data_IF_791385418479
#
_entry.id   IF_791385418479
#
_cell.length_a   1.000
_cell.length_b   1.000
_cell.length_c   1.000
_cell.angle_alpha   90.00
_cell.angle_beta   90.00
_cell.angle_gamma   90.00
#
_symmetry.space_group_name_H-M   'P 1'
#
loop_
_entity.id
_entity.type
_entity.pdbx_description
1 polymer ?
#
# COMPACT_ATOMS: atom_id res chain seq x y z
N UNK A 1 7.39 -12.78 7.54
CA UNK A 1 8.59 -12.87 7.32
C UNK A 1 8.27 -11.31 6.78
N UNK A 2 9.46 -10.71 6.72
CA UNK A 2 9.80 -9.55 6.00
C UNK A 2 9.57 -9.16 4.35
N UNK A 3 9.15 -8.72 3.84
CA UNK A 3 8.15 -8.53 2.50
C UNK A 3 8.45 -7.02 2.19
N UNK A 4 8.83 -6.71 0.78
CA UNK A 4 8.41 -5.50 -0.38
C UNK A 4 7.08 -5.51 -0.54
N UNK A 5 6.53 -4.81 -1.15
CA UNK A 5 5.79 -4.75 -2.03
C UNK A 5 4.48 -3.62 -2.98
N UNK A 6 4.86 -3.82 -4.08
CA UNK A 6 3.77 -2.58 -4.78
C UNK A 6 2.75 -2.99 -5.54
N UNK A 7 1.92 -2.07 -6.41
CA UNK A 7 1.13 -2.52 -7.31
C UNK A 7 1.34 -1.67 -8.66
N UNK A 8 1.82 -2.27 -9.51
CA UNK A 8 2.11 -1.45 -10.93
C UNK A 8 0.99 -2.24 -12.05
N UNK A 9 0.81 -1.32 -12.90
CA UNK A 9 0.09 -1.36 -14.15
C UNK A 9 1.03 -2.22 -15.87
N UNK A 10 0.24 -2.88 -16.22
CA UNK A 10 0.96 -3.14 -17.48
C UNK A 10 1.01 -2.04 -18.54
N UNK A 11 2.37 -1.91 -18.80
CA UNK A 11 2.44 -0.34 -20.06
C UNK A 11 2.96 -1.23 -21.76
N UNK A 12 2.42 -0.57 -22.59
CA UNK A 12 2.71 -1.06 -24.00
C UNK A 12 4.41 -0.73 -24.55
N UNK A 13 5.18 -0.19 -23.51
CA UNK A 13 6.15 -0.07 -23.84
C UNK A 13 7.25 -0.33 -22.48
N UNK A 14 8.28 -1.25 -22.94
CA UNK A 14 9.17 -1.53 -22.01
C UNK A 14 9.66 -0.23 -21.15
N UNK A 15 10.26 0.50 -21.82
CA UNK A 15 10.94 2.00 -20.82
C UNK A 15 9.81 2.34 -20.11
N UNK A 16 8.65 2.14 -20.37
CA UNK A 16 7.18 2.68 -19.05
C UNK A 16 8.04 2.47 -17.31
N UNK A 17 8.73 0.78 -17.96
CA UNK A 17 9.03 0.37 -16.35
C UNK A 17 10.04 0.69 -15.95
N UNK A 18 11.21 1.62 -16.56
CA UNK A 18 11.93 2.20 -15.40
C UNK A 18 12.16 2.80 -14.30
N UNK A 19 10.90 3.77 -13.94
CA UNK A 19 10.34 4.02 -12.77
C UNK A 19 10.00 3.34 -11.53
N UNK A 20 9.60 2.06 -12.21
CA UNK A 20 9.77 0.61 -11.34
C UNK A 20 10.87 0.30 -11.06
N UNK A 21 11.94 0.14 -12.70
CA UNK A 21 12.95 -0.78 -12.56
C UNK A 21 14.14 0.11 -11.53
N UNK A 22 13.97 1.72 -11.71
CA UNK A 22 14.75 2.42 -10.78
C UNK A 22 14.46 2.26 -9.21
N UNK A 23 13.16 2.21 -9.23
CA UNK A 23 12.72 1.75 -7.32
C UNK A 23 13.22 0.96 -7.28
N UNK A 24 13.28 -0.54 -7.92
CA UNK A 24 14.09 -1.58 -7.81
C UNK A 24 15.17 -1.69 -7.15
N UNK A 25 15.89 -0.92 -7.95
CA UNK A 25 17.05 -0.74 -7.54
C UNK A 25 17.67 0.29 -6.62
N UNK A 26 16.82 1.19 -5.90
CA UNK A 26 16.89 2.37 -5.00
C UNK A 26 17.03 1.26 -3.71
N UNK A 27 15.91 0.33 -3.74
CA UNK A 27 15.50 -0.80 -2.79
C UNK A 27 16.81 -1.53 -2.43
N UNK A 28 17.43 -1.87 -3.68
CA UNK A 28 18.30 -2.89 -3.24
C UNK A 28 19.74 -2.11 -2.80
N UNK A 29 19.92 -0.86 -3.18
CA UNK A 29 21.17 0.19 -2.90
C UNK A 29 20.98 0.59 -0.94
N UNK A 30 19.70 0.67 -0.66
CA UNK A 30 19.49 1.36 0.57
C UNK A 30 18.56 0.19 1.85
N UNK A 31 18.15 -0.80 1.09
CA UNK A 31 17.18 -1.55 2.67
C UNK A 31 17.67 -2.95 2.16
N UNK A 32 17.59 -3.68 0.90
CA UNK A 32 17.43 -4.93 0.63
C UNK A 32 19.12 -5.68 -0.23
N UNK A 33 20.04 -4.75 0.34
CA UNK A 33 21.59 -4.93 -0.26
C UNK A 33 21.90 -6.27 -0.49
N UNK A 34 21.45 -7.50 0.20
CA UNK A 34 21.63 -8.75 -0.12
C UNK A 34 20.52 -9.37 -0.70
N UNK A 35 19.99 -9.02 -1.36
CA UNK A 35 18.42 -9.41 -2.01
C UNK A 35 17.54 -10.42 -1.31
N UNK A 36 17.80 -10.77 -0.36
CA UNK A 36 17.44 -12.02 0.50
C UNK A 36 15.47 -11.75 0.41
N UNK A 37 15.10 -10.24 0.78
CA UNK A 37 13.35 -10.10 0.91
C UNK A 37 13.24 -9.81 -0.42
N UNK A 38 12.00 -10.67 -0.49
CA UNK A 38 11.54 -10.79 -1.69
C UNK A 38 10.53 -9.18 -2.50
N UNK A 39 10.51 -9.05 -3.20
CA UNK A 39 9.57 -8.53 -3.99
C UNK A 39 8.76 -8.32 -4.64
N UNK A 40 7.36 -8.52 -3.63
CA UNK A 40 6.15 -8.69 -4.58
C UNK A 40 5.91 -7.26 -5.47
N UNK A 41 5.15 -7.75 -7.03
CA UNK A 41 4.94 -7.00 -7.84
C UNK A 41 3.68 -7.59 -7.94
N UNK A 42 2.22 -6.61 -7.01
CA UNK A 42 0.85 -7.24 -8.37
C UNK A 42 0.80 -6.49 -9.50
N UNK A 43 0.10 -6.77 -10.49
CA UNK A 43 -0.56 -6.50 -11.33
C UNK A 43 -1.50 -6.82 -11.74
N UNK A 44 -2.36 -5.93 -12.46
CA UNK A 44 -3.59 -5.74 -13.24
C UNK A 44 -4.08 -7.10 -13.75
N UNK A 45 -3.01 -7.84 -14.25
CA UNK A 45 -3.38 -9.04 -15.50
C UNK A 45 -2.58 -8.65 -16.57
N UNK A 46 -2.13 -7.90 -16.97
CA UNK A 46 -1.94 -7.00 -18.33
C UNK A 46 -0.14 -6.88 -18.52
N UNK A 47 0.82 -7.43 -17.88
CA UNK A 47 2.01 -7.68 -17.86
C UNK A 47 2.27 -8.97 -18.25
N UNK A 48 2.96 -8.74 -19.33
CA UNK A 48 3.11 -10.31 -20.16
C UNK A 48 4.57 -10.67 -20.01
N UNK A 49 4.93 -12.10 -20.36
CA UNK A 49 6.05 -12.72 -19.44
C UNK A 49 7.39 -11.68 -20.11
N UNK A 50 7.15 -11.15 -21.28
CA UNK A 50 8.73 -10.26 -21.95
C UNK A 50 8.89 -9.84 -20.84
N UNK A 51 7.70 -8.72 -20.44
CA UNK A 51 8.11 -7.49 -19.38
C UNK A 51 8.32 -8.20 -18.03
N UNK A 52 7.71 -9.05 -17.43
CA UNK A 52 8.10 -9.71 -16.26
C UNK A 52 9.86 -9.71 -16.11
N UNK A 53 10.26 -10.95 -17.31
CA UNK A 53 11.68 -10.90 -17.53
C UNK A 53 12.67 -9.51 -17.73
N UNK A 54 11.90 -8.42 -18.55
CA UNK A 54 12.44 -7.28 -18.55
C UNK A 54 12.64 -6.30 -17.48
N UNK A 55 11.73 -6.54 -16.81
CA UNK A 55 11.66 -5.99 -15.28
C UNK A 55 12.45 -7.01 -14.55
N UNK A 56 12.61 -8.39 -14.60
CA UNK A 56 13.44 -8.81 -13.40
C UNK A 56 15.12 -8.94 -13.81
N UNK A 57 15.75 -8.81 -15.09
CA UNK A 57 16.52 -8.38 -15.70
C UNK A 57 17.76 -7.12 -15.02
N UNK A 58 16.63 -6.05 -15.19
CA UNK A 58 16.78 -5.19 -14.74
C UNK A 58 16.80 -4.51 -13.65
N UNK A 59 16.71 -5.63 -12.58
CA UNK A 59 16.30 -5.09 -11.22
C UNK A 59 17.37 -5.44 -10.40
N UNK A 60 18.38 -5.54 -10.63
CA UNK A 60 20.30 -5.72 -10.16
C UNK A 60 20.01 -6.65 -9.02
N UNK A 61 19.18 -8.19 -9.75
CA UNK A 61 18.79 -9.38 -9.09
C UNK A 61 18.13 -9.76 -7.87
N UNK A 62 17.34 -8.78 -7.38
CA UNK A 62 16.32 -8.81 -6.66
C UNK A 62 15.61 -9.87 -6.98
N UNK A 63 15.07 -10.78 -5.90
CA UNK A 63 14.42 -11.65 -6.02
C UNK A 63 12.47 -11.16 -6.32
N UNK A 64 12.27 -10.62 -7.78
CA UNK A 64 11.00 -10.65 -7.16
C UNK A 64 9.88 -11.69 -7.79
N UNK A 65 9.11 -11.40 -7.53
CA UNK A 65 7.35 -12.21 -7.78
C UNK A 65 6.53 -11.80 -8.06
N UNK A 66 5.77 -11.78 -9.32
CA UNK A 66 4.76 -11.13 -9.72
C UNK A 66 3.37 -11.62 -10.06
N UNK A 67 2.33 -11.43 -8.76
CA UNK A 67 1.31 -11.48 -8.58
C UNK A 67 0.37 -11.36 -9.47
N UNK A 68 -0.93 -11.54 -10.45
CA UNK A 68 -2.26 -11.27 -10.77
C UNK A 68 -2.68 -10.77 -9.99
N UNK A 69 -3.89 -9.86 -9.90
CA UNK A 69 -4.83 -9.99 -9.22
C UNK A 69 -6.20 -9.43 -10.28
N UNK A 70 -6.20 -9.49 -11.23
CA UNK A 70 -7.15 -9.24 -12.48
C UNK A 70 -8.47 -10.07 -11.69
N UNK A 71 -8.43 -11.27 -10.65
CA UNK A 71 -9.57 -11.74 -10.14
C UNK A 71 -10.34 -10.46 -9.08
N UNK A 72 -9.28 -9.59 -8.50
CA UNK A 72 -10.38 -8.75 -7.46
C UNK A 72 -10.50 -7.37 -7.95
N UNK A 73 -9.71 -7.08 -9.11
CA UNK A 73 -9.12 -5.81 -9.87
C UNK A 73 -10.19 -5.17 -10.75
N UNK A 74 -10.82 -4.07 -10.01
CA UNK A 74 -11.75 -3.75 -10.46
C UNK A 74 -11.82 -2.29 -11.82
N UNK A 75 -10.74 -2.10 -11.89
CA UNK A 75 -10.19 -1.09 -13.14
C UNK A 75 -9.81 0.08 -12.35
N UNK A 76 -8.62 0.95 -13.05
CA UNK A 76 -8.78 2.28 -12.78
C UNK A 76 -8.17 2.66 -11.33
N UNK A 77 -8.47 3.90 -11.36
CA UNK A 77 -7.96 4.83 -9.37
C UNK A 77 -9.03 4.06 -8.49
N UNK A 78 -9.67 3.89 -8.82
CA UNK A 78 -10.96 3.11 -7.77
C UNK A 78 -10.13 1.63 -7.52
N UNK A 79 -10.25 1.00 -8.54
CA UNK A 79 -9.26 -0.39 -8.07
C UNK A 79 -8.00 -0.08 -7.56
N UNK A 80 -7.00 0.62 -7.92
CA UNK A 80 -6.05 0.83 -6.64
C UNK A 80 -6.41 1.46 -5.30
N UNK A 81 -7.36 1.98 -4.99
CA UNK A 81 -7.84 2.67 -3.81
C UNK A 81 -8.56 1.35 -3.26
N UNK A 82 -9.24 0.46 -4.03
CA UNK A 82 -9.92 -0.58 -3.15
C UNK A 82 -8.74 -1.39 -3.11
N UNK A 83 -7.85 -1.94 -4.03
CA UNK A 83 -7.04 -2.92 -3.77
C UNK A 83 -5.80 -2.23 -2.23
N UNK A 84 -5.30 -1.36 -2.47
CA UNK A 84 -4.27 -0.91 -0.93
C UNK A 84 -5.56 -0.73 0.16
N UNK A 85 -6.31 -0.43 0.09
CA UNK A 85 -7.22 -0.67 1.17
C UNK A 85 -7.75 -1.48 1.87
N UNK A 86 -8.41 -3.09 0.69
CA UNK A 86 -8.93 -4.07 1.68
C UNK A 86 -7.64 -5.27 1.03
N UNK A 87 -7.88 -5.07 -0.67
CA UNK A 87 -7.36 -6.66 -0.84
C UNK A 87 -5.89 -6.78 -0.76
N UNK A 88 -5.09 -5.73 -0.70
CA UNK A 88 -3.43 -5.97 -0.25
C UNK A 88 -3.15 -7.06 0.81
N UNK A 89 -4.01 -6.38 1.50
CA UNK A 89 -3.59 -7.43 3.27
C UNK A 89 -3.88 -8.43 3.06
N UNK A 90 -4.88 -9.52 2.25
CA UNK A 90 -5.32 -10.61 2.17
C UNK A 90 -4.32 -11.27 1.55
N UNK A 91 -3.11 -11.11 0.59
CA UNK A 91 -2.27 -11.49 -0.02
C UNK A 91 -1.04 -12.08 0.71
N UNK A 92 -1.06 -11.22 1.95
CA UNK A 92 0.30 -11.92 3.21
C UNK A 92 -0.33 -12.16 4.63
N UNK A 93 0.13 -13.66 5.31
CA UNK A 93 0.51 -13.90 6.33
C UNK A 93 0.40 -13.26 7.71
N UNK A 94 -0.17 -13.56 8.66
CA UNK A 94 -0.41 -12.37 9.72
C UNK A 94 0.87 -12.39 10.11
N UNK A 95 1.77 -12.90 10.37
CA UNK A 95 3.41 -12.54 10.88
C UNK A 95 3.83 -11.89 9.87
N UNK A 96 3.52 -11.66 8.83
CA UNK A 96 4.22 -10.73 7.92
C UNK A 96 4.70 -9.33 8.21
N UNK A 97 5.61 -8.98 8.46
CA UNK A 97 6.06 -7.07 8.02
C UNK A 97 6.13 -6.97 6.21
N UNK A 98 5.38 -5.60 6.13
CA UNK A 98 4.80 -5.73 4.92
C UNK A 98 5.51 -4.22 4.70
N UNK A 99 7.06 -4.03 4.00
CA UNK A 99 7.16 -2.48 3.41
C UNK A 99 6.38 -2.35 2.23
N UNK A 100 5.21 -1.27 2.33
CA UNK A 100 4.57 -1.26 0.59
C UNK A 100 5.70 -0.05 0.38
N UNK A 101 5.85 0.07 -0.92
CA UNK A 101 6.73 1.25 -1.53
C UNK A 101 6.22 1.26 -2.99
N UNK A 102 5.56 2.65 -3.44
CA UNK A 102 4.62 2.57 -4.90
C UNK A 102 5.76 2.89 -5.69
N UNK A 103 5.31 2.38 -6.81
CA UNK A 103 6.70 1.89 -7.88
C UNK A 103 7.32 3.16 -8.40
N UNK A 104 6.59 4.27 -8.63
CA UNK A 104 7.35 6.02 -8.58
C UNK A 104 8.16 6.37 -7.39
N UNK A 105 8.18 5.53 -6.31
CA UNK A 105 8.81 6.08 -5.01
C UNK A 105 10.74 5.61 -5.21
N UNK A 106 11.43 6.16 -5.24
CA UNK A 106 13.12 5.96 -5.15
C UNK A 106 13.30 6.27 -4.01
N UNK A 107 13.65 5.50 -3.27
CA UNK A 107 14.53 5.98 -2.30
C UNK A 107 15.70 6.31 -2.42
N UNK A 108 16.10 7.13 -1.69
CA UNK A 108 17.72 8.01 -2.06
C UNK A 108 18.16 8.29 -0.60
N UNK A 109 17.86 7.42 0.56
CA UNK A 109 18.51 7.51 1.47
C UNK A 109 17.67 6.29 2.89
N UNK A 110 18.52 5.81 3.42
CA UNK A 110 18.02 4.80 4.53
C UNK A 110 19.45 4.40 5.24
N UNK A 111 19.25 4.59 6.54
CA UNK A 111 20.50 4.39 7.77
C UNK A 111 20.29 3.56 8.16
N UNK A 112 18.98 2.92 7.94
CA UNK A 112 19.06 2.04 9.48
C UNK A 112 17.56 0.78 8.58
N UNK A 113 17.55 -0.39 8.75
CA UNK A 113 17.06 -0.86 8.46
C UNK A 113 15.57 -0.70 8.81
N UNK A 114 14.40 -0.32 7.86
CA UNK A 114 13.33 -0.13 8.66
C UNK A 114 12.87 -1.00 9.01
N UNK A 115 12.51 -2.71 8.83
CA UNK A 115 11.77 -3.27 9.44
C UNK A 115 12.79 -3.44 11.02
N UNK A 116 13.52 -3.10 11.42
CA UNK A 116 14.01 -2.98 12.92
C UNK A 116 13.27 -1.82 13.14
N UNK A 117 12.85 -0.64 12.79
CA UNK A 117 12.17 0.15 13.30
C UNK A 117 10.85 -0.18 13.85
N UNK A 118 10.16 -0.81 13.59
CA UNK A 118 8.98 -0.97 14.10
C UNK A 118 8.73 -1.42 15.31
N UNK A 119 9.20 -1.78 15.59
CA UNK A 119 9.28 -2.54 17.45
C UNK A 119 7.83 -3.41 17.93
N UNK A 120 7.13 -2.42 18.56
CA UNK A 120 5.75 -3.20 19.26
C UNK A 120 5.07 -1.92 17.80
N UNK A 121 5.20 -1.41 17.50
CA UNK A 121 4.01 -0.96 16.52
C UNK A 121 3.42 -1.77 15.44
N UNK A 122 1.98 -0.82 14.67
CA UNK A 122 1.21 -1.94 13.80
C UNK A 122 1.33 -1.82 12.79
N UNK A 123 2.35 0.20 12.63
CA UNK A 123 2.53 0.94 11.62
C UNK A 123 3.67 1.71 11.64
N UNK A 124 4.86 1.96 10.43
CA UNK A 124 5.53 2.92 10.37
C UNK A 124 5.06 4.20 9.19
N UNK A 125 4.72 5.10 9.47
CA UNK A 125 4.28 6.15 8.02
C UNK A 125 5.23 6.88 7.96
N UNK A 126 5.10 7.47 6.39
CA UNK A 126 6.09 8.26 5.88
C UNK A 126 5.93 9.76 6.91
N UNK A 127 6.99 10.48 6.85
CA UNK A 127 6.75 11.98 7.79
C UNK A 127 6.05 12.53 6.80
N UNK A 128 5.56 12.78 5.50
CA UNK A 128 4.65 13.73 5.04
C UNK A 128 3.26 13.03 5.30
N UNK A 129 2.48 14.48 4.87
CA UNK A 129 0.88 14.34 5.22
C UNK A 129 0.03 14.58 3.67
N UNK A 130 -0.62 14.37 3.79
CA UNK A 130 -1.80 14.69 2.77
C UNK A 130 -2.66 14.88 3.04
N UNK A 131 -3.56 15.82 2.74
CA UNK A 131 -4.75 16.19 3.31
C UNK A 131 -6.04 15.87 1.99
N UNK A 132 -7.31 14.90 2.99
CA UNK A 132 -8.20 14.64 1.94
C UNK A 132 -9.00 15.44 1.61
N UNK A 133 -9.82 15.09 0.44
CA UNK A 133 -10.43 16.03 -0.42
C UNK A 133 -11.84 16.50 0.45
N UNK A 134 -12.55 17.82 -0.18
CA UNK A 134 -13.60 18.34 0.32
C UNK A 134 -15.13 17.47 0.59
N UNK A 135 -15.53 16.09 -0.42
CA UNK A 135 -15.93 15.18 -0.43
C UNK A 135 -15.82 14.43 1.00
N UNK A 136 -14.65 13.97 0.84
CA UNK A 136 -13.60 13.08 1.88
C UNK A 136 -14.40 13.68 3.35
N UNK A 137 -13.80 14.55 3.21
CA UNK A 137 -14.16 15.37 4.83
C UNK A 137 -15.36 15.61 4.97
N UNK A 138 -16.53 15.54 4.51
CA UNK A 138 -17.74 15.73 4.40
C UNK A 138 -18.64 14.53 4.94
N UNK A 139 -18.05 13.48 4.27
CA UNK A 139 -18.56 12.14 4.48
C UNK A 139 -17.91 10.93 5.60
N UNK A 140 -16.58 10.75 5.19
CA UNK A 140 -15.99 9.64 5.75
C UNK A 140 -15.89 9.75 6.69
N UNK A 141 -15.73 10.67 8.06
CA UNK A 141 -15.84 10.70 9.25
C UNK A 141 -17.01 10.16 10.10
N UNK A 142 -18.17 10.69 9.26
CA UNK A 142 -19.60 10.06 10.26
C UNK A 142 -19.61 8.67 9.35
N UNK A 143 -18.80 8.19 8.78
CA UNK A 143 -19.70 6.97 8.16
C UNK A 143 -18.54 5.74 8.92
N UNK A 144 -17.47 6.26 9.24
CA UNK A 144 -16.17 5.64 9.97
C UNK A 144 -16.81 5.76 11.62
N UNK A 145 -17.21 6.64 11.85
CA UNK A 145 -17.78 6.92 13.24
C UNK A 145 -19.08 5.83 13.58
N UNK A 146 -19.86 5.43 12.63
CA UNK A 146 -21.06 4.89 12.53
C UNK A 146 -21.00 3.36 12.37
N UNK A 147 -19.63 2.80 11.42
CA UNK A 147 -19.00 1.51 11.76
C UNK A 147 -18.14 0.94 12.94
N UNK A 148 -17.87 2.22 13.72
CA UNK A 148 -17.10 1.96 14.77
C UNK A 148 -17.05 2.00 16.07
N UNK A 149 -18.16 2.75 16.18
CA UNK A 149 -18.70 3.54 17.53
C UNK A 149 -17.96 4.93 17.65
N UNK A 150 -16.49 5.05 17.66
CA UNK A 150 -16.11 5.97 17.89
C UNK A 150 -16.20 7.57 17.39
N UNK A 151 -16.09 8.21 17.94
CA UNK A 151 -16.65 10.41 17.93
C UNK A 151 -15.31 10.07 16.59
N UNK A 152 -15.99 10.79 15.61
CA UNK A 152 -15.39 11.15 14.67
C UNK A 152 -13.92 12.87 14.66
N UNK A 153 -14.51 13.24 15.84
CA UNK A 153 -13.86 13.96 16.45
C UNK A 153 -11.94 13.79 17.32
N UNK A 154 -12.21 12.31 17.16
CA UNK A 154 -11.20 11.66 18.02
C UNK A 154 -10.33 11.28 17.30
N UNK A 155 -10.51 10.21 15.91
CA UNK A 155 -9.38 10.31 14.93
C UNK A 155 -9.43 10.77 13.35
N UNK A 156 -10.36 12.13 13.35
CA UNK A 156 -10.14 12.77 11.89
C UNK A 156 -9.87 13.94 11.87
N UNK A 157 -9.21 14.53 11.58
CA UNK A 157 -8.44 15.67 11.32
C UNK A 157 -8.42 16.62 9.90
N UNK A 158 -8.60 15.68 8.72
CA UNK A 158 -8.50 15.79 7.25
C UNK A 158 -6.72 15.54 7.18
N UNK A 159 -5.95 15.12 7.72
CA UNK A 159 -4.95 15.08 7.40
C UNK A 159 -3.99 13.49 7.38
N UNK A 160 -3.30 13.19 6.79
CA UNK A 160 -3.33 11.51 6.93
C UNK A 160 -1.82 11.33 6.67
N UNK A 161 -1.07 10.15 7.07
CA UNK A 161 0.08 9.75 6.45
C UNK A 161 -0.20 9.83 5.08
N UNK A 162 0.82 10.11 4.35
CA UNK A 162 1.10 9.28 3.17
C UNK A 162 1.25 7.68 2.76
N UNK A 163 0.66 7.57 2.31
CA UNK A 163 0.94 5.74 1.87
C UNK A 163 1.42 4.74 1.29
N UNK A 164 2.25 5.93 0.03
CA UNK A 164 2.94 5.50 -0.62
C UNK A 164 4.38 4.73 -0.43
N UNK A 165 4.49 4.92 0.86
CA UNK A 165 5.47 4.47 1.32
C UNK A 165 5.26 4.11 3.10
N UNK A 166 5.25 2.79 3.61
CA UNK A 166 4.93 2.48 4.99
C UNK A 166 5.13 0.94 4.74
N UNK A 167 5.46 0.90 6.51
CA UNK A 167 5.76 -0.84 7.03
C UNK A 167 4.67 -0.95 7.74
N UNK A 168 3.86 -2.34 7.37
CA UNK A 168 2.66 -2.46 8.64
C UNK A 168 3.34 -3.87 8.81
N UNK A 169 2.11 -4.60 10.27
CA UNK A 169 2.28 -5.41 10.51
C UNK A 169 0.83 -6.20 10.04
N UNK A 170 0.87 -7.29 9.19
CA UNK A 170 -0.21 -7.75 8.72
C UNK A 170 -1.21 -7.75 9.69
N UNK A 171 -0.87 -8.80 10.83
CA UNK A 171 -1.72 -9.67 11.48
C UNK A 171 -2.75 -7.97 12.40
N UNK A 172 -2.41 -6.76 12.49
CA UNK A 172 -3.21 -5.46 12.58
C UNK A 172 -4.28 -5.56 11.67
N UNK A 173 -3.86 -5.51 10.46
CA UNK A 173 -4.92 -5.57 9.29
C UNK A 173 -6.00 -6.49 9.08
N UNK A 174 -5.30 -7.70 9.31
CA UNK A 174 -6.49 -9.12 9.48
C UNK A 174 -7.67 -8.38 10.20
N UNK A 175 -7.09 -7.98 12.09
CA UNK A 175 -7.66 -8.29 13.11
C UNK A 175 -9.22 -6.90 12.53
N UNK A 176 -8.87 -5.67 11.87
CA UNK A 176 -9.43 -4.70 11.55
C UNK A 176 -10.10 -4.92 10.18
N UNK A 177 -9.77 -6.19 9.54
CA UNK A 177 -10.12 -6.29 7.99
C UNK A 177 -11.74 -6.22 7.40
N UNK A 178 -12.69 -7.19 8.68
CA UNK A 178 -13.77 -6.68 8.97
C UNK A 178 -14.59 -5.20 8.44
N UNK A 179 -14.06 -4.35 9.11
CA UNK A 179 -14.07 -3.54 8.96
C UNK A 179 -13.57 -2.78 7.98
N UNK A 180 -12.59 -3.12 7.59
CA UNK A 180 -11.42 -2.46 6.34
C UNK A 180 -12.34 -2.65 4.79
N UNK A 181 -13.40 -3.68 5.14
CA UNK A 181 -13.70 -4.23 3.92
C UNK A 181 -15.45 -3.45 3.93
N UNK A 182 -15.86 -2.80 4.71
CA UNK A 182 -17.36 -2.37 5.28
C UNK A 182 -17.14 -1.16 4.82
N UNK A 183 -15.92 -0.62 4.87
CA UNK A 183 -15.58 0.47 3.90
C UNK A 183 -15.17 0.39 2.25
N UNK A 184 -14.45 -0.56 2.11
CA UNK A 184 -13.75 -0.49 0.95
C UNK A 184 -14.52 -1.02 -0.15
N UNK A 185 -15.58 -1.63 0.41
CA UNK A 185 -16.65 -2.02 -0.56
C UNK A 185 -18.05 -1.53 -0.62
N UNK A 186 -17.67 -0.36 -0.07
CA UNK A 186 -19.39 0.33 -0.09
C UNK A 186 -19.55 0.78 -1.19
N UNK A 187 -20.54 1.33 -1.94
CA UNK A 187 -20.74 2.19 -3.15
C UNK A 187 -20.78 3.25 -3.52
N UNK A 188 -20.71 4.14 -1.99
CA UNK A 188 -20.16 5.62 -1.59
C UNK A 188 -19.17 5.43 -1.89
N UNK A 189 -17.80 4.45 -1.74
CA UNK A 189 -16.35 5.26 -1.21
C UNK A 189 -16.41 5.57 -2.79
N UNK A 190 -16.67 5.73 -3.65
CA UNK A 190 -15.97 6.15 -5.11
C UNK A 190 -16.48 7.66 -5.06
N UNK A 191 -18.36 7.52 -5.02
CA UNK A 191 -18.84 9.25 -5.38
C UNK A 191 -18.19 9.99 -4.43
N UNK A 192 -17.99 9.36 -3.08
CA UNK A 192 -17.56 10.60 -1.89
C UNK A 192 -15.96 10.50 -1.40
N UNK A 193 -15.14 9.89 -3.19
CA UNK A 193 -13.72 10.14 -3.47
C UNK A 193 -12.73 9.09 -2.04
N UNK A 194 -13.33 8.65 -1.05
CA UNK A 194 -12.66 7.79 -0.09
C UNK A 194 -11.63 7.27 -0.33
N UNK A 195 -10.42 7.32 -0.49
CA UNK A 195 -9.09 6.57 -1.13
C UNK A 195 -8.47 6.01 -0.44
N UNK A 196 -7.56 5.18 -0.63
CA UNK A 196 -6.60 4.50 0.33
C UNK A 196 -6.22 4.88 1.70
N UNK A 197 -5.87 6.30 1.50
CA UNK A 197 -4.84 7.04 2.15
C UNK A 197 -6.11 8.08 3.54
N UNK A 198 -7.05 8.52 3.06
CA UNK A 198 -7.57 8.61 4.26
C UNK A 198 -8.69 7.65 5.00
N UNK A 199 -8.96 6.51 4.31
CA UNK A 199 -9.78 5.08 4.81
C UNK A 199 -8.44 4.62 5.47
N UNK A 200 -7.31 4.20 5.17
CA UNK A 200 -6.36 3.45 6.63
C UNK A 200 -5.81 4.57 7.44
N UNK A 201 -5.36 5.62 7.33
CA UNK A 201 -5.29 6.82 8.33
C UNK A 201 -6.25 6.90 9.25
N UNK A 202 -7.56 6.78 8.35
CA UNK A 202 -8.38 7.38 9.98
C UNK A 202 -8.87 5.65 10.81
N UNK A 203 -8.46 4.56 10.37
CA UNK A 203 -8.94 3.47 10.74
C UNK A 203 -7.44 3.26 11.79
N UNK A 204 -6.58 3.44 11.41
CA UNK A 204 -4.93 3.83 12.09
C UNK A 204 -5.27 4.04 13.11
N UNK A 205 -6.07 5.80 13.23
CA UNK A 205 -6.29 6.50 13.88
C UNK A 205 -7.00 5.82 15.43
N UNK A 206 -8.19 4.92 14.76
CA UNK A 206 -8.97 4.78 15.41
C UNK A 206 -8.60 3.31 16.27
N UNK A 207 -8.22 2.83 15.90
CA UNK A 207 -7.66 1.33 16.21
C UNK A 207 -5.68 1.23 17.01
N UNK A 208 -4.84 1.95 16.49
CA UNK A 208 -3.70 1.78 16.81
C UNK A 208 -3.21 3.14 17.80
N UNK A 209 -4.10 4.15 17.94
CA UNK A 209 -3.88 4.64 18.94
C UNK A 209 -4.79 5.40 19.58
#
# INVERSE_FOLDING_TARGET
MKQIACLTRGYSELEKYDSLINRNKSIKKFINQDCKIPLTIFHEGNITDEQMNYITENSDGQILSFINISNVWIGGYEGMCRFYTYDFWTFFKAEDLVLRIDEDCIITKCDTDPFSLIGDNVYLRSVYWAESHSETNATLPSHIEKLTGVDSSVFYNGKFPYTNVGLARVSFFHEILPVIKKVALDPKQLANRWGDLPVLGSLLNVYAF
#
